data_IF_845726409033
#
_entry.id   IF_845726409033
#
_cell.length_a   1.000
_cell.length_b   1.000
_cell.length_c   1.000
_cell.angle_alpha   90.00
_cell.angle_beta   90.00
_cell.angle_gamma   90.00
#
_symmetry.space_group_name_H-M   'P 1'
#
loop_
_entity.id
_entity.type
_entity.pdbx_description
1 polymer ?
#
# COMPACT_ATOMS: atom_id res chain seq x y z
N UNK A 1 30.36 28.99 5.07
CA UNK A 1 29.42 28.31 5.70
C UNK A 1 27.81 27.85 4.74
N UNK A 2 28.02 26.94 3.72
CA UNK A 2 26.71 27.17 2.53
C UNK A 2 25.60 26.33 2.93
N UNK A 3 24.81 26.46 3.38
CA UNK A 3 23.62 25.37 3.42
C UNK A 3 23.67 24.75 1.65
N UNK A 4 23.83 23.91 1.66
CA UNK A 4 23.70 22.93 0.34
C UNK A 4 22.44 22.64 0.01
N UNK A 5 21.45 22.85 -0.72
CA UNK A 5 20.50 22.89 -1.05
C UNK A 5 19.92 21.15 -0.81
N UNK A 6 19.42 20.71 -0.22
CA UNK A 6 18.70 19.56 -0.04
C UNK A 6 17.60 19.57 -1.15
N UNK A 7 18.07 19.57 -2.68
CA UNK A 7 16.85 18.83 -3.62
C UNK A 7 15.97 17.63 -3.09
N UNK A 8 15.21 17.40 -2.87
CA UNK A 8 14.85 16.23 -3.16
C UNK A 8 14.43 15.84 -4.01
N UNK A 9 15.06 15.70 -4.95
CA UNK A 9 14.92 14.73 -6.14
C UNK A 9 13.18 13.74 -5.89
N UNK A 10 12.64 14.43 -7.00
CA UNK A 10 11.18 13.32 -6.47
C UNK A 10 11.83 12.22 -7.21
N UNK A 11 11.04 10.86 -6.12
CA UNK A 11 11.17 9.74 -6.70
C UNK A 11 11.37 9.61 -8.42
N UNK A 12 11.61 8.88 -8.75
CA UNK A 12 11.44 8.16 -10.51
C UNK A 12 10.23 7.72 -10.72
N UNK A 13 9.45 8.21 -11.69
CA UNK A 13 8.14 7.85 -11.95
C UNK A 13 8.49 6.60 -12.56
N UNK A 14 7.62 5.57 -12.08
CA UNK A 14 8.07 3.90 -12.19
C UNK A 14 9.30 3.17 -11.89
N UNK A 15 9.65 3.52 -10.77
CA UNK A 15 11.09 3.05 -9.69
C UNK A 15 12.34 3.44 -10.43
N UNK A 16 13.16 2.61 -9.83
CA UNK A 16 14.70 2.04 -10.23
C UNK A 16 14.61 1.05 -11.89
N UNK A 17 15.88 1.14 -12.50
CA UNK A 17 16.03 -0.20 -13.11
C UNK A 17 15.74 -1.86 -12.74
N UNK A 18 15.78 -1.81 -11.69
CA UNK A 18 14.95 -2.99 -10.98
C UNK A 18 16.25 -3.98 -10.71
N UNK A 19 16.30 -4.13 -9.53
CA UNK A 19 16.93 -5.41 -8.38
C UNK A 19 17.20 -6.71 -9.10
N UNK A 20 17.94 -7.29 -9.54
CA UNK A 20 17.52 -8.82 -9.74
C UNK A 20 17.51 -9.56 -8.53
N UNK A 21 16.74 -10.23 -8.42
CA UNK A 21 16.77 -11.42 -7.65
C UNK A 21 16.90 -12.59 -8.20
N UNK A 22 17.46 -13.66 -7.35
CA UNK A 22 18.11 -14.84 -8.22
C UNK A 22 16.15 -15.94 -8.27
N UNK A 23 16.66 -17.04 -8.48
CA UNK A 23 15.15 -17.45 -8.59
C UNK A 23 14.90 -18.18 -7.34
N UNK A 24 15.97 -18.26 -6.38
CA UNK A 24 15.36 -18.75 -4.60
C UNK A 24 14.94 -17.73 -4.23
N UNK A 25 15.77 -16.45 -4.32
CA UNK A 25 15.14 -15.09 -3.57
C UNK A 25 13.52 -14.82 -4.02
N UNK A 26 13.67 -15.21 -5.18
CA UNK A 26 11.98 -14.78 -6.11
C UNK A 26 11.06 -15.86 -5.62
N UNK A 27 11.40 -16.83 -5.38
CA UNK A 27 10.39 -17.97 -5.01
C UNK A 27 10.12 -17.68 -3.69
N UNK A 28 10.78 -17.39 -2.53
CA UNK A 28 10.63 -16.83 -1.36
C UNK A 28 9.52 -16.24 -1.33
N UNK A 29 9.84 -14.66 -2.08
CA UNK A 29 9.01 -13.86 -2.19
C UNK A 29 7.75 -14.00 -2.47
N UNK A 30 7.75 -15.01 -3.54
CA UNK A 30 6.29 -15.57 -4.07
C UNK A 30 5.47 -15.79 -2.88
N UNK A 31 6.35 -16.65 -2.45
CA UNK A 31 5.73 -17.76 -1.32
C UNK A 31 5.28 -17.05 0.11
N UNK A 32 6.03 -15.84 0.22
CA UNK A 32 5.88 -14.86 1.93
C UNK A 32 4.62 -14.06 1.21
N UNK A 33 4.78 -13.31 0.03
CA UNK A 33 3.49 -12.92 -0.76
C UNK A 33 2.11 -13.26 -0.72
N UNK A 34 2.01 -14.11 -1.30
CA UNK A 34 1.11 -15.49 -1.32
C UNK A 34 0.52 -15.28 0.12
N UNK A 35 1.31 -15.87 1.05
CA UNK A 35 0.55 -15.86 2.72
C UNK A 35 0.92 -14.55 3.17
N UNK A 36 0.86 -13.37 2.79
CA UNK A 36 0.68 -11.86 3.25
C UNK A 36 -1.00 -11.94 2.35
N UNK A 37 -1.36 -12.71 1.30
CA UNK A 37 -2.27 -11.95 0.51
C UNK A 37 -2.90 -13.10 0.20
N UNK A 38 -3.86 -14.12 0.29
CA UNK A 38 -3.87 -15.30 0.42
C UNK A 38 -5.18 -15.57 -1.20
N UNK A 39 -5.20 -15.76 -2.19
CA UNK A 39 -5.37 -16.15 -2.98
C UNK A 39 -6.97 -16.44 -2.99
N UNK A 40 -8.40 -16.16 -3.58
CA UNK A 40 -9.14 -16.55 -2.99
C UNK A 40 -10.69 -15.45 -3.59
N UNK A 41 -12.20 -16.00 -3.39
CA UNK A 41 -13.05 -14.68 -3.87
C UNK A 41 -12.85 -14.07 -4.67
N UNK A 42 -12.25 -14.43 -5.85
CA UNK A 42 -12.12 -13.96 -7.22
C UNK A 42 -10.97 -13.15 -7.53
N UNK A 43 -10.02 -12.88 -5.99
CA UNK A 43 -8.10 -12.42 -6.44
C UNK A 43 -7.63 -13.17 -6.85
N UNK A 44 -6.75 -12.67 -7.51
CA UNK A 44 -5.72 -13.79 -8.10
C UNK A 44 -4.17 -13.54 -6.73
N UNK A 45 -3.41 -15.08 -6.91
CA UNK A 45 -2.13 -14.38 -6.11
C UNK A 45 -1.22 -13.65 -6.03
N UNK A 46 -0.54 -13.48 -5.62
CA UNK A 46 0.62 -11.91 -5.89
C UNK A 46 1.73 -12.70 -6.74
N UNK A 47 2.05 -13.95 -6.86
CA UNK A 47 2.67 -14.64 -7.55
C UNK A 47 2.10 -14.60 -9.31
N UNK A 48 1.08 -14.93 -9.11
CA UNK A 48 0.09 -14.68 -10.06
C UNK A 48 0.68 -13.02 -11.36
N UNK A 49 0.38 -12.50 -10.50
CA UNK A 49 0.36 -10.33 -10.50
C UNK A 49 1.31 -9.83 -10.77
N UNK A 50 2.63 -10.96 -10.73
CA UNK A 50 4.40 -10.40 -10.64
C UNK A 50 4.26 -9.13 -9.56
N UNK A 51 4.46 -9.46 -8.44
CA UNK A 51 4.53 -8.35 -6.94
C UNK A 51 6.07 -8.96 -6.76
N UNK A 52 6.75 -10.03 -7.46
CA UNK A 52 8.30 -9.49 -6.84
C UNK A 52 8.79 -8.30 -7.79
N UNK A 53 8.70 -8.64 -9.06
CA UNK A 53 9.04 -7.78 -9.94
C UNK A 53 9.10 -6.40 -9.82
N UNK A 54 7.92 -6.17 -9.06
CA UNK A 54 7.39 -5.03 -8.64
C UNK A 54 8.29 -4.48 -7.69
N UNK A 55 8.22 -5.59 -6.38
CA UNK A 55 9.61 -5.32 -4.85
C UNK A 55 11.00 -5.04 -5.64
N UNK A 56 11.20 -5.87 -7.17
CA UNK A 56 12.29 -5.25 -7.28
C UNK A 56 12.32 -3.91 -8.15
N UNK A 57 11.59 -3.37 -8.65
CA UNK A 57 11.83 -2.21 -9.14
C UNK A 57 11.64 -0.96 -8.27
N UNK A 58 11.47 -1.29 -7.13
CA UNK A 58 10.85 -0.05 -5.66
C UNK A 58 12.16 -0.67 -4.62
N UNK A 59 12.67 -1.66 -4.76
CA UNK A 59 14.45 -1.56 -4.00
C UNK A 59 15.16 -0.92 -4.07
N UNK A 60 15.71 -0.20 -3.60
CA UNK A 60 16.89 0.61 -3.85
C UNK A 60 17.88 -0.02 -4.16
N UNK A 61 18.83 0.14 -5.40
CA UNK A 61 20.05 -0.53 -5.69
C UNK A 61 21.32 -0.03 -4.57
N UNK A 62 22.09 -1.35 -5.28
CA UNK A 62 23.49 -1.35 -4.22
C UNK A 62 24.25 0.45 -4.49
N UNK A 63 24.70 0.59 -2.90
CA UNK A 63 25.41 1.99 -3.59
C UNK A 63 24.78 3.72 -3.46
N UNK A 64 23.05 2.87 -3.18
CA UNK A 64 22.44 4.11 -3.00
C UNK A 64 21.27 4.35 -1.93
N UNK A 65 20.99 5.32 -1.62
CA UNK A 65 20.54 5.35 0.13
C UNK A 65 18.85 5.41 -0.04
N UNK A 66 18.31 4.50 0.71
CA UNK A 66 16.81 4.12 0.60
C UNK A 66 16.20 5.01 1.31
N UNK A 67 15.94 6.39 0.36
CA UNK A 67 15.18 7.50 0.40
C UNK A 67 13.53 7.45 0.40
N UNK A 68 12.70 6.62 0.07
CA UNK A 68 11.33 6.20 0.02
C UNK A 68 11.01 5.29 0.58
N UNK A 69 10.06 5.14 1.41
CA UNK A 69 9.09 3.92 2.04
C UNK A 69 9.15 3.26 1.35
N UNK A 70 9.11 1.69 1.26
CA UNK A 70 9.08 1.15 3.05
C UNK A 70 10.90 1.37 3.29
N UNK A 71 11.58 1.63 2.40
CA UNK A 71 13.33 2.10 2.75
C UNK A 71 14.01 0.20 2.34
N UNK A 72 13.97 -0.07 1.32
CA UNK A 72 14.63 -1.59 1.04
C UNK A 72 15.35 -0.98 0.24
N UNK A 73 16.79 -1.45 0.94
CA UNK A 73 17.74 -1.57 0.28
C UNK A 73 18.14 -3.05 -0.23
N UNK A 74 18.54 -3.20 -1.44
CA UNK A 74 18.65 -3.89 -2.16
C UNK A 74 19.59 -5.56 -1.73
N UNK A 75 21.12 -5.44 -0.76
CA UNK A 75 22.17 -5.93 0.11
C UNK A 75 20.87 -6.40 0.80
N UNK A 76 20.43 -5.44 1.88
CA UNK A 76 19.60 -5.85 2.97
C UNK A 76 18.71 -6.96 2.56
N UNK A 77 17.79 -6.68 1.65
CA UNK A 77 16.88 -7.18 0.94
C UNK A 77 17.18 -8.70 0.73
N UNK A 78 18.04 -8.70 -0.04
CA UNK A 78 18.58 -9.81 -0.93
C UNK A 78 18.79 -10.60 0.08
N UNK A 79 19.71 -10.53 1.12
CA UNK A 79 20.43 -11.22 2.56
C UNK A 79 19.18 -11.68 3.40
N UNK A 80 18.50 -10.80 4.07
CA UNK A 80 17.37 -11.36 4.23
C UNK A 80 16.40 -12.50 4.08
N UNK A 81 15.94 -12.45 2.45
CA UNK A 81 15.44 -13.45 1.79
C UNK A 81 16.20 -14.78 1.90
N UNK A 82 17.61 -14.47 1.65
CA UNK A 82 18.78 -15.54 1.77
C UNK A 82 18.47 -16.73 2.87
N UNK A 83 18.42 -15.41 4.12
CA UNK A 83 18.15 -16.30 4.99
C UNK A 83 16.76 -16.56 5.34
N UNK A 84 15.51 -16.24 5.00
CA UNK A 84 14.02 -16.96 5.32
C UNK A 84 14.23 -18.37 4.13
N UNK A 85 15.22 -18.06 3.03
CA UNK A 85 15.19 -19.73 1.88
C UNK A 85 15.59 -20.46 2.93
N UNK A 86 16.02 -20.89 4.00
CA UNK A 86 16.56 -21.90 4.84
C UNK A 86 15.17 -22.60 5.42
N UNK A 87 14.02 -21.72 5.59
CA UNK A 87 12.83 -21.87 6.43
C UNK A 87 11.81 -21.61 5.99
N UNK A 88 11.63 -21.76 4.39
CA UNK A 88 10.69 -21.61 3.96
C UNK A 88 9.59 -22.64 3.82
N UNK A 89 9.23 -23.42 4.23
CA UNK A 89 8.82 -24.33 3.81
C UNK A 89 7.56 -24.29 4.25
N UNK A 90 7.39 -23.31 5.08
CA UNK A 90 6.06 -22.72 5.96
C UNK A 90 5.85 -21.24 5.83
N UNK A 91 5.54 -20.54 4.66
CA UNK A 91 5.70 -19.21 4.83
C UNK A 91 4.89 -18.58 5.77
N UNK A 92 3.32 -19.36 6.23
CA UNK A 92 3.05 -18.38 7.80
C UNK A 92 3.11 -18.19 9.10
N UNK A 93 4.41 -19.56 9.51
CA UNK A 93 5.59 -20.05 10.07
C UNK A 93 6.18 -18.63 10.11
N UNK A 94 7.14 -19.09 8.81
CA UNK A 94 8.06 -17.66 8.90
C UNK A 94 7.62 -16.02 8.94
N UNK A 95 6.62 -15.48 8.16
CA UNK A 95 5.99 -14.58 8.81
C UNK A 95 5.47 -14.47 10.60
N UNK A 96 5.31 -15.31 10.82
CA UNK A 96 5.08 -14.85 11.99
C UNK A 96 6.21 -14.70 13.38
N UNK A 97 7.16 -15.68 13.20
CA UNK A 97 8.64 -15.54 13.38
C UNK A 97 9.04 -13.92 13.32
N UNK A 98 9.10 -13.42 11.95
CA UNK A 98 9.36 -12.56 11.15
C UNK A 98 8.92 -11.32 11.67
N UNK A 99 7.38 -11.45 12.24
CA UNK A 99 6.69 -10.54 12.65
C UNK A 99 7.31 -10.23 14.00
N UNK A 100 7.59 -11.15 14.95
CA UNK A 100 8.32 -11.17 16.24
C UNK A 100 9.55 -10.85 16.12
N UNK A 101 10.45 -11.25 15.13
CA UNK A 101 11.95 -11.34 15.44
C UNK A 101 12.60 -10.10 14.89
N UNK A 102 11.94 -9.84 14.01
CA UNK A 102 12.25 -8.44 12.91
C UNK A 102 11.15 -7.55 12.92
N UNK A 103 10.34 -7.04 13.74
CA UNK A 103 9.12 -6.37 13.58
C UNK A 103 8.92 -5.34 11.91
N UNK A 104 10.30 -4.68 12.30
CA UNK A 104 10.66 -3.38 11.05
C UNK A 104 10.69 -4.15 9.59
N UNK A 105 11.47 -4.89 9.93
CA UNK A 105 11.42 -5.83 8.24
C UNK A 105 10.01 -6.24 7.57
N UNK A 106 9.13 -6.64 8.57
CA UNK A 106 8.17 -7.19 8.14
C UNK A 106 7.14 -6.57 7.66
N UNK A 107 6.63 -5.59 8.61
CA UNK A 107 6.45 -3.99 8.00
C UNK A 107 6.62 -3.69 6.91
N UNK A 108 7.81 -3.71 6.45
CA UNK A 108 8.60 -3.04 5.12
C UNK A 108 8.46 -4.13 3.86
N UNK A 109 8.18 -5.34 4.31
CA UNK A 109 7.39 -6.28 3.43
C UNK A 109 6.45 -6.52 3.14
N UNK A 110 5.37 -6.17 4.21
CA UNK A 110 4.07 -6.10 4.32
C UNK A 110 3.77 -5.36 3.00
N UNK A 111 4.01 -3.66 3.32
CA UNK A 111 3.86 -3.06 2.85
C UNK A 111 4.19 -2.81 1.40
N UNK A 112 5.23 -3.02 1.08
CA UNK A 112 6.18 -3.40 -0.64
C UNK A 112 4.97 -4.03 -0.84
N UNK A 113 4.90 -5.11 -0.45
CA UNK A 113 3.87 -6.41 -1.03
C UNK A 113 2.26 -5.96 -1.30
N UNK A 114 1.65 -5.19 -0.36
CA UNK A 114 0.52 -4.83 -0.35
C UNK A 114 0.60 -3.80 -1.39
N UNK A 115 1.29 -2.45 -1.48
CA UNK A 115 1.62 -1.13 -2.54
C UNK A 115 1.74 -2.27 -3.92
N UNK A 116 2.73 -3.58 -4.13
CA UNK A 116 2.69 -4.28 -5.38
C UNK A 116 1.82 -4.55 -6.13
N UNK A 117 0.74 -5.55 -4.70
CA UNK A 117 -0.35 -6.21 -4.98
C UNK A 117 -1.88 -5.10 -5.48
N UNK A 118 -1.85 -4.44 -4.94
CA UNK A 118 -3.03 -3.52 -4.95
C UNK A 118 -2.86 -2.28 -6.36
N UNK A 119 -1.89 -2.17 -6.40
CA UNK A 119 -1.39 -1.16 -7.68
C UNK A 119 -1.63 -2.34 -9.61
N UNK A 120 -1.91 -3.71 -8.99
CA UNK A 120 -2.19 -4.69 -10.30
C UNK A 120 -2.78 -4.12 -11.01
N UNK A 121 -3.44 -4.52 -12.30
CA UNK A 121 -4.54 -3.82 -13.13
C UNK A 121 -5.47 -5.29 -13.11
N UNK A 122 -4.75 -6.32 -12.90
CA UNK A 122 -5.53 -7.83 -12.78
C UNK A 122 -6.62 -7.49 -10.86
N UNK A 123 -5.75 -7.40 -10.25
CA UNK A 123 -6.46 -6.90 -9.04
C UNK A 123 -7.46 -5.61 -8.75
N UNK A 124 -6.82 -4.89 -9.28
CA UNK A 124 -8.00 -3.83 -9.98
C UNK A 124 -9.55 -3.92 -10.30
N UNK A 125 -9.54 -5.21 -11.64
CA UNK A 125 -10.54 -5.62 -12.24
C UNK A 125 -10.94 -6.21 -11.17
N UNK A 126 -10.22 -7.26 -10.28
CA UNK A 126 -11.03 -8.11 -9.41
C UNK A 126 -12.05 -7.66 -8.15
N UNK A 127 -11.35 -6.35 -8.01
CA UNK A 127 -11.92 -5.33 -6.79
C UNK A 127 -13.37 -5.03 -7.31
N UNK A 128 -13.16 -4.46 -8.84
CA UNK A 128 -14.55 -3.65 -9.24
C UNK A 128 -15.29 -4.93 -9.66
N UNK A 129 -15.02 -5.90 -9.89
CA UNK A 129 -16.17 -7.04 -10.16
C UNK A 129 -16.40 -8.36 -8.53
N UNK A 130 -15.73 -8.19 -7.58
CA UNK A 130 -15.93 -8.73 -6.29
C UNK A 130 -16.46 -7.79 -5.01
N UNK A 131 -16.34 -6.55 -5.24
CA UNK A 131 -16.51 -5.75 -4.24
C UNK A 131 -17.68 -4.96 -4.60
N UNK A 132 -18.92 -4.93 -3.45
CA UNK A 132 -19.99 -4.60 -4.61
C UNK A 132 -19.77 -2.54 -4.24
N UNK A 133 -19.17 -2.44 -3.39
CA UNK A 133 -19.33 -1.18 -3.42
C UNK A 133 -17.61 -0.07 -4.05
N UNK A 134 -17.32 -1.00 -4.48
CA UNK A 134 -15.66 -0.54 -5.33
C UNK A 134 -15.89 -0.75 -7.07
N UNK A 135 -17.08 -0.75 -7.40
CA UNK A 135 -17.32 -0.95 -8.95
C UNK A 135 -16.58 0.25 -9.76
N UNK A 136 -16.24 1.78 -8.83
CA UNK A 136 -16.03 2.65 -9.53
C UNK A 136 -14.32 3.21 -9.06
N UNK A 137 -13.75 1.86 -8.61
CA UNK A 137 -12.49 2.14 -8.38
C UNK A 137 -11.41 2.15 -9.27
N UNK A 138 -10.54 2.95 -9.72
CA UNK A 138 -9.83 3.51 -10.94
C UNK A 138 -8.66 3.44 -10.17
N UNK A 139 -7.59 2.78 -10.60
CA UNK A 139 -5.99 2.83 -10.96
C UNK A 139 -5.31 4.14 -12.00
N UNK A 140 -6.08 4.20 -13.08
CA UNK A 140 -5.15 5.76 -13.76
C UNK A 140 -6.23 6.90 -12.99
N UNK A 141 -5.18 7.73 -13.36
CA UNK A 141 -5.49 9.10 -12.86
C UNK A 141 -6.55 9.47 -13.96
N UNK A 142 -7.78 9.97 -13.29
CA UNK A 142 -8.84 10.23 -14.06
C UNK A 142 -8.52 11.22 -15.59
N UNK A 143 -9.25 11.77 -16.71
CA UNK A 143 -8.56 12.86 -17.37
C UNK A 143 -8.93 14.05 -17.02
N UNK A 144 -10.14 13.78 -16.37
CA UNK A 144 -10.02 15.29 -15.39
C UNK A 144 -10.18 15.08 -13.81
N UNK A 145 -9.06 14.15 -13.27
CA UNK A 145 -8.49 13.75 -12.21
C UNK A 145 -9.41 13.31 -10.89
N UNK A 146 -9.60 14.54 -9.77
CA UNK A 146 -10.68 14.13 -8.96
C UNK A 146 -11.92 14.88 -9.09
N UNK A 147 -11.98 15.83 -10.31
CA UNK A 147 -13.36 16.80 -10.91
C UNK A 147 -14.51 16.35 -10.29
N UNK A 148 -15.06 15.26 -11.33
CA UNK A 148 -16.04 14.21 -10.75
C UNK A 148 -16.20 13.81 -9.26
N UNK A 149 -15.07 14.13 -8.27
CA UNK A 149 -15.24 13.85 -6.94
C UNK A 149 -15.42 15.09 -5.82
N UNK A 150 -14.73 16.14 -6.75
CA UNK A 150 -15.24 17.78 -6.10
C UNK A 150 -15.94 18.20 -6.10
N UNK A 151 -17.14 17.39 -7.34
CA UNK A 151 -18.27 18.43 -7.79
C UNK A 151 -19.10 18.25 -6.21
N UNK A 152 -19.68 20.02 -6.20
CA UNK A 152 -20.61 19.88 -5.22
C UNK A 152 -21.39 18.99 -5.13
N UNK A 153 -22.14 18.12 -3.90
CA UNK A 153 -23.56 17.78 -3.96
C UNK A 153 -24.28 18.34 -4.51
N UNK A 154 -25.30 18.45 -5.16
CA UNK A 154 -26.42 19.34 -5.71
C UNK A 154 -27.35 18.35 -5.00
N UNK A 155 -28.36 19.76 -4.90
CA UNK A 155 -29.94 19.70 -4.15
C UNK A 155 -30.43 18.21 -5.02
N UNK A 156 -30.22 17.73 -6.32
CA UNK A 156 -31.15 16.99 -7.32
C UNK A 156 -30.42 15.68 -6.67
N UNK A 157 -28.95 15.50 -6.34
CA UNK A 157 -28.04 14.02 -5.81
C UNK A 157 -29.16 13.91 -4.31
N UNK A 158 -28.86 14.63 -3.74
CA UNK A 158 -29.11 14.91 -2.45
C UNK A 158 -30.68 14.60 -2.03
N UNK A 159 -31.65 15.14 -3.06
CA UNK A 159 -32.90 14.50 -2.91
C UNK A 159 -33.21 12.95 -2.82
N UNK A 160 -31.88 12.48 -3.18
CA UNK A 160 -32.61 10.69 -3.82
C UNK A 160 -31.52 9.82 -2.39
N UNK A 161 -30.98 10.61 -1.33
CA UNK A 161 -30.65 9.82 0.17
C UNK A 161 -31.30 10.47 1.13
N UNK A 162 -31.71 9.50 2.55
CA UNK A 162 -31.97 9.66 3.45
C UNK A 162 -31.22 10.84 4.39
N UNK A 163 -31.57 11.69 4.64
CA UNK A 163 -30.58 12.39 5.57
C UNK A 163 -30.57 14.31 5.09
N UNK A 164 -29.33 14.34 5.87
CA UNK A 164 -29.02 16.05 5.90
C UNK A 164 -27.99 16.15 5.30
N UNK A 165 -27.71 17.35 4.23
CA UNK A 165 -25.90 17.94 4.23
C UNK A 165 -26.00 19.22 4.87
N UNK A 166 -24.88 18.86 5.32
CA UNK A 166 -24.32 20.73 5.56
C UNK A 166 -22.96 20.69 5.12
N UNK A 167 -23.27 22.22 4.18
CA UNK A 167 -21.85 22.43 3.25
C UNK A 167 -20.75 22.52 3.91
N UNK A 168 -19.86 21.90 3.60
CA UNK A 168 -18.52 22.14 4.46
C UNK A 168 -18.59 23.80 5.03
N UNK A 169 -18.93 25.22 4.11
CA UNK A 169 -18.99 26.43 4.66
C UNK A 169 -19.98 26.89 5.33
N UNK A 170 -20.55 26.03 5.55
CA UNK A 170 -22.00 26.04 6.74
C UNK A 170 -21.38 25.33 8.13
N UNK A 171 -20.32 24.00 7.88
CA UNK A 171 -19.91 24.03 9.38
C UNK A 171 -19.01 25.28 10.59
N UNK A 172 -19.87 25.30 11.29
CA UNK A 172 -19.06 26.14 12.15
C UNK A 172 -18.34 25.38 13.37
N UNK A 173 -16.78 25.87 13.59
CA UNK A 173 -15.85 25.18 14.62
C UNK A 173 -16.27 25.29 15.68
N UNK A 174 -16.41 24.37 16.45
CA UNK A 174 -16.38 24.41 17.65
C UNK A 174 -15.16 24.74 18.59
N UNK A 175 -15.32 25.97 19.39
CA UNK A 175 -14.60 26.49 19.89
C UNK A 175 -14.05 25.39 20.93
N UNK A 176 -14.27 24.98 21.67
CA UNK A 176 -14.05 23.85 22.67
C UNK A 176 -14.68 22.18 22.11
N UNK A 177 -14.00 21.19 22.19
CA UNK A 177 -14.46 19.97 22.94
C UNK A 177 -15.14 20.00 24.36
N UNK A 178 -16.21 19.16 24.53
CA UNK A 178 -16.81 19.55 25.71
C UNK A 178 -15.80 18.49 26.42
N UNK A 179 -15.98 18.87 27.62
CA UNK A 179 -15.08 18.14 28.38
C UNK A 179 -15.98 17.03 29.02
N UNK A 180 -15.29 15.74 28.83
CA UNK A 180 -16.10 14.03 28.60
C UNK A 180 -16.31 13.88 30.24
N UNK A 181 -17.19 14.49 31.13
CA UNK A 181 -16.78 14.24 32.09
C UNK A 181 -18.56 14.86 32.88
N UNK A 182 -18.86 14.90 32.31
CA UNK A 182 -20.93 14.90 32.30
C UNK A 182 -21.50 13.83 31.73
N UNK A 183 -20.88 12.83 31.43
CA UNK A 183 -21.90 11.55 31.27
C UNK A 183 -22.52 10.48 31.85
N UNK A 184 -22.26 11.68 33.68
CA UNK A 184 -22.50 10.35 34.77
C UNK A 184 -23.60 11.32 35.94
N UNK A 185 -25.27 11.54 35.46
CA UNK A 185 -26.06 11.86 36.48
C UNK A 185 -27.52 11.96 35.28
N UNK A 186 -27.96 11.16 34.69
CA UNK A 186 -29.29 10.88 34.92
C UNK A 186 -30.28 9.90 33.81
#
# INVERSE_FOLDING_TARGET
MTVDNLQLDRPPLGGSQGVRFSPVQHNVLDALADALVPPGGGFPAPSEVDVAGFVARYTTPTGQLPRWYPYLAEDDLKARLDALSAQADDPVATLTALEQDDPAFFTALRDVVYLGYYSRPAVTRAINANVPAAHDYRNTPQPYGYLDGLEEWDAELLSRVRGSFLATTEVKPLDRLPNYEDASEN
#
